data_IF_933554189447
#
_entry.id   IF_933554189447
#
_cell.length_a   1.000
_cell.length_b   1.000
_cell.length_c   1.000
_cell.angle_alpha   90.00
_cell.angle_beta   90.00
_cell.angle_gamma   90.00
#
_symmetry.space_group_name_H-M   'P 1'
#
loop_
_entity.id
_entity.type
_entity.pdbx_description
1 polymer ?
#
# COMPACT_ATOMS: atom_id res chain seq x y z
N UNK A 1 3.08 25.96 -3.41
CA UNK A 1 2.92 25.09 -2.49
C UNK A 1 3.55 23.84 -2.45
N UNK A 2 4.83 23.72 -3.52
CA UNK A 2 5.95 22.81 -3.29
C UNK A 2 7.13 22.83 -2.44
N UNK A 3 7.18 24.06 -2.22
CA UNK A 3 8.33 24.50 -0.86
C UNK A 3 8.11 23.92 0.37
N UNK A 4 7.31 23.09 0.79
CA UNK A 4 7.26 22.32 1.88
C UNK A 4 7.35 21.03 1.85
N UNK A 5 7.03 20.48 0.76
CA UNK A 5 7.40 19.03 0.66
C UNK A 5 9.00 19.04 0.18
N UNK A 6 9.88 19.51 0.09
CA UNK A 6 10.95 19.51 -0.41
C UNK A 6 12.21 20.03 1.26
N UNK A 7 11.57 20.28 1.69
CA UNK A 7 12.33 21.16 2.88
C UNK A 7 12.33 20.14 3.79
N UNK A 8 11.16 18.76 4.17
CA UNK A 8 11.08 18.56 5.10
C UNK A 8 11.91 16.64 4.55
N UNK A 9 12.07 16.42 3.36
CA UNK A 9 13.06 15.39 2.87
C UNK A 9 14.56 15.59 2.72
N UNK A 10 15.07 16.99 2.35
CA UNK A 10 16.37 17.42 2.57
C UNK A 10 17.11 17.45 3.68
N UNK A 11 15.90 17.68 5.25
CA UNK A 11 16.53 17.40 6.20
C UNK A 11 17.15 15.87 6.60
N UNK A 12 16.71 14.98 6.41
CA UNK A 12 16.82 13.47 6.23
C UNK A 12 18.30 13.03 5.51
N UNK A 13 18.85 14.23 4.49
CA UNK A 13 19.45 13.62 3.88
C UNK A 13 21.07 13.89 4.33
N UNK A 14 22.04 13.51 4.52
CA UNK A 14 23.56 14.16 5.09
C UNK A 14 24.09 15.09 3.86
N UNK A 15 23.78 16.36 3.62
CA UNK A 15 24.25 17.74 2.89
C UNK A 15 25.55 18.00 3.40
N UNK A 16 26.59 18.40 2.86
CA UNK A 16 27.76 18.48 2.58
C UNK A 16 28.08 20.30 2.79
N UNK A 17 27.86 20.72 3.75
CA UNK A 17 27.79 21.98 4.21
C UNK A 17 28.07 22.18 5.83
N UNK A 18 28.88 23.32 5.67
CA UNK A 18 29.40 24.11 7.16
C UNK A 18 28.51 23.64 8.27
N UNK A 19 27.94 23.49 9.08
CA UNK A 19 27.37 22.89 9.94
C UNK A 19 27.41 23.89 10.91
N UNK A 20 26.18 24.97 11.24
CA UNK A 20 25.68 25.80 12.14
C UNK A 20 25.63 25.13 13.38
N UNK A 21 25.24 26.09 14.22
CA UNK A 21 25.47 25.54 15.52
C UNK A 21 23.68 24.95 15.34
N UNK A 22 22.90 25.43 14.99
CA UNK A 22 21.32 24.45 14.73
C UNK A 22 21.79 23.18 13.92
N UNK A 23 22.48 23.22 12.58
CA UNK A 23 22.72 22.33 11.98
C UNK A 23 23.75 20.94 12.56
N UNK A 24 24.99 21.40 13.92
CA UNK A 24 24.84 20.26 14.26
C UNK A 24 24.14 19.77 16.05
N UNK A 25 22.78 20.81 16.68
CA UNK A 25 21.83 19.98 16.96
C UNK A 25 21.08 19.25 16.52
N UNK A 26 20.42 19.67 15.25
CA UNK A 26 19.74 18.40 14.34
C UNK A 26 20.81 16.97 13.99
N UNK A 27 22.05 17.10 14.13
CA UNK A 27 22.46 16.28 13.53
C UNK A 27 23.20 15.18 14.80
N UNK A 28 23.32 16.15 15.81
CA UNK A 28 22.84 14.97 17.30
C UNK A 28 21.89 14.93 17.86
N UNK A 29 20.44 15.24 17.01
CA UNK A 29 19.24 14.70 17.47
C UNK A 29 18.84 13.58 16.95
N UNK A 30 18.89 14.02 15.31
CA UNK A 30 18.91 12.99 14.36
C UNK A 30 19.70 11.71 14.77
N UNK A 31 20.88 11.99 14.96
CA UNK A 31 22.54 10.63 15.03
C UNK A 31 21.62 9.66 16.90
N UNK A 32 21.31 10.72 17.54
CA UNK A 32 20.06 10.14 19.14
C UNK A 32 19.39 9.48 18.82
N UNK A 33 18.20 9.50 17.95
CA UNK A 33 17.28 8.86 17.07
C UNK A 33 17.38 7.77 16.78
N UNK A 34 18.21 8.05 15.76
CA UNK A 34 18.61 6.73 14.80
C UNK A 34 19.58 5.74 15.86
N UNK A 35 20.04 6.28 16.53
CA UNK A 35 21.15 5.28 17.39
C UNK A 35 19.71 4.80 18.74
N UNK A 36 18.72 5.60 19.21
CA UNK A 36 17.52 4.90 19.73
C UNK A 36 16.39 4.45 19.18
N UNK A 37 16.45 4.38 17.80
CA UNK A 37 15.68 3.19 17.15
C UNK A 37 16.37 1.99 16.55
N UNK A 38 17.72 1.87 16.07
CA UNK A 38 18.53 0.79 15.97
C UNK A 38 18.47 -0.31 16.66
N UNK A 39 18.13 -0.52 18.11
CA UNK A 39 17.32 -1.40 18.83
C UNK A 39 16.26 -2.08 18.13
N UNK A 40 14.84 -0.94 17.65
CA UNK A 40 13.93 -1.08 17.32
C UNK A 40 14.25 -1.69 15.73
N UNK A 41 14.70 -1.47 15.04
CA UNK A 41 15.40 -1.95 13.49
C UNK A 41 15.68 -3.13 13.53
N UNK A 42 16.45 -3.25 14.58
CA UNK A 42 17.17 -4.58 14.63
C UNK A 42 16.57 -5.86 15.11
N UNK A 43 15.19 -5.12 16.00
CA UNK A 43 13.96 -6.44 16.58
C UNK A 43 13.75 -6.74 14.99
N UNK A 44 13.98 -8.10 14.93
CA UNK A 44 12.82 -8.94 13.75
C UNK A 44 11.79 -8.00 13.19
N UNK A 45 11.83 -8.04 12.43
CA UNK A 45 10.42 -7.02 11.66
C UNK A 45 8.90 -8.42 12.15
N UNK A 46 7.92 -8.20 12.86
CA UNK A 46 7.16 -8.72 13.54
C UNK A 46 6.60 -9.84 11.90
N UNK A 47 7.06 -11.38 12.25
CA UNK A 47 6.60 -12.08 11.55
C UNK A 47 5.30 -13.04 12.17
N UNK A 48 4.10 -12.48 12.09
CA UNK A 48 3.09 -13.48 12.25
C UNK A 48 3.33 -14.71 11.63
N UNK A 49 3.02 -16.02 12.22
CA UNK A 49 3.03 -17.49 11.78
C UNK A 49 1.75 -17.39 10.85
N UNK A 50 2.51 -18.55 9.93
CA UNK A 50 1.24 -19.22 9.18
C UNK A 50 0.68 -20.56 9.31
N UNK A 51 0.78 -21.18 10.71
CA UNK A 51 -0.32 -21.74 11.04
C UNK A 51 -1.79 -21.62 11.41
N UNK A 52 -2.13 -23.08 10.83
CA UNK A 52 -3.89 -22.78 10.38
C UNK A 52 -4.26 -21.74 9.48
N UNK A 53 -3.31 -21.36 8.68
CA UNK A 53 -3.63 -20.17 7.50
C UNK A 53 -3.13 -20.87 6.17
N UNK A 54 -4.04 -20.75 5.52
CA UNK A 54 -3.28 -20.38 3.48
C UNK A 54 -2.97 -19.82 3.16
N UNK A 55 -1.80 -19.38 3.49
CA UNK A 55 -0.63 -18.12 2.81
C UNK A 55 0.20 -18.02 2.14
N UNK A 56 0.14 -17.12 1.09
CA UNK A 56 1.15 -17.41 0.13
C UNK A 56 1.18 -16.66 -1.52
N UNK A 57 1.93 -16.42 -2.48
CA UNK A 57 1.66 -15.97 -3.42
C UNK A 57 0.40 -17.06 -4.42
N UNK A 58 -0.70 -15.25 -5.32
CA UNK A 58 -1.39 -16.41 -6.08
C UNK A 58 -1.50 -15.42 -7.45
N UNK A 59 -2.07 -15.90 -8.07
CA UNK A 59 -2.24 -14.79 -9.67
C UNK A 59 -3.38 -15.25 -10.34
N UNK A 60 -3.40 -14.05 -10.95
CA UNK A 60 -5.21 -13.99 -11.80
C UNK A 60 -4.63 -12.95 -12.76
N UNK A 61 -5.69 -13.44 -13.84
CA UNK A 61 -5.69 -12.27 -15.25
C UNK A 61 -6.44 -11.34 -15.04
N UNK A 62 -6.07 -10.44 -15.66
CA UNK A 62 -6.71 -9.00 -15.66
C UNK A 62 -6.47 -8.62 -17.13
N UNK A 63 -7.60 -8.20 -17.59
CA UNK A 63 -7.40 -7.52 -19.52
C UNK A 63 -5.93 -8.08 -20.37
N UNK A 64 -5.98 -9.49 -20.33
CA UNK A 64 -4.98 -10.04 -20.87
C UNK A 64 -3.15 -10.44 -19.98
N UNK A 65 -3.36 -9.58 -18.81
CA UNK A 65 -2.44 -9.23 -18.17
C UNK A 65 -2.49 -10.38 -16.72
N UNK A 66 -0.93 -10.70 -16.40
CA UNK A 66 -0.84 -11.73 -15.21
C UNK A 66 -0.55 -10.29 -14.27
N UNK A 67 -1.86 -10.72 -12.83
CA UNK A 67 -1.78 -9.87 -11.93
C UNK A 67 -0.74 -11.04 -10.73
N UNK A 68 0.05 -10.50 -10.23
CA UNK A 68 0.33 -11.29 -8.76
C UNK A 68 -0.32 -10.97 -7.39
N UNK A 69 -0.39 -11.31 -6.78
CA UNK A 69 -0.67 -10.99 -5.13
C UNK A 69 -0.03 -11.77 -4.32
N UNK A 70 -0.15 -11.65 -3.36
CA UNK A 70 -0.06 -12.45 -1.84
C UNK A 70 -1.24 -12.18 -1.18
N UNK A 71 -1.77 -13.58 -0.82
CA UNK A 71 -3.20 -13.69 -0.12
C UNK A 71 -3.06 -14.45 1.27
N UNK A 72 -3.82 -14.54 2.10
CA UNK A 72 -3.44 -15.19 3.38
C UNK A 72 -5.45 -15.41 4.35
N UNK A 73 -5.91 -16.56 4.69
CA UNK A 73 -6.91 -16.85 4.78
C UNK A 73 -7.21 -17.81 5.69
N UNK A 74 -7.97 -18.02 6.41
CA UNK A 74 -7.86 -19.28 7.71
C UNK A 74 -8.33 -20.60 6.84
N UNK A 75 -7.27 -21.66 7.09
CA UNK A 75 -6.91 -23.45 6.96
C UNK A 75 -8.68 -23.62 6.87
N UNK A 76 -9.21 -24.19 5.57
CA UNK A 76 -10.07 -25.08 5.57
C UNK A 76 -11.68 -24.05 5.61
N UNK A 77 -11.72 -22.84 5.73
CA UNK A 77 -12.67 -21.92 6.17
C UNK A 77 -13.40 -21.49 4.68
N UNK A 78 -14.91 -21.28 4.51
CA UNK A 78 -15.29 -20.83 3.21
C UNK A 78 -16.00 -19.51 3.93
N UNK A 79 -16.59 -18.60 3.06
CA UNK A 79 -17.61 -17.36 3.50
C UNK A 79 -16.98 -16.79 3.62
N UNK A 80 -15.88 -16.26 3.69
CA UNK A 80 -14.81 -15.55 4.76
C UNK A 80 -14.70 -14.02 3.84
N UNK A 81 -15.27 -13.23 5.37
CA UNK A 81 -15.32 -11.50 4.80
C UNK A 81 -13.94 -11.41 3.45
N UNK A 82 -13.81 -10.07 3.01
CA UNK A 82 -12.47 -10.39 2.08
C UNK A 82 -12.02 -8.90 2.61
N UNK A 83 -10.84 -8.91 2.83
CA UNK A 83 -10.02 -7.60 2.83
C UNK A 83 -8.83 -7.85 1.47
N UNK A 84 -9.07 -6.45 0.69
CA UNK A 84 -8.10 -5.88 -0.08
C UNK A 84 -6.82 -5.10 0.83
N UNK A 85 -5.74 -5.67 0.58
CA UNK A 85 -4.58 -4.47 0.80
C UNK A 85 -3.84 -4.00 -0.27
N UNK A 86 -4.05 -2.73 0.10
CA UNK A 86 -2.69 -2.11 -0.73
C UNK A 86 -1.94 -1.42 -0.25
N UNK A 87 -0.29 -1.34 -0.88
CA UNK A 87 0.54 -1.21 -0.84
C UNK A 87 0.85 0.50 -0.75
N UNK A 88 2.11 0.85 -0.22
CA UNK A 88 2.83 1.66 -0.17
C UNK A 88 3.42 1.77 -1.59
N UNK A 89 4.47 2.58 -1.72
CA UNK A 89 5.17 2.76 -3.24
C UNK A 89 6.18 1.81 -3.37
N UNK A 90 6.11 0.89 -2.69
CA UNK A 90 7.26 0.09 -2.63
C UNK A 90 6.62 -1.60 -2.97
N UNK A 91 5.42 -1.56 -2.98
CA UNK A 91 4.94 -2.81 -3.60
C UNK A 91 4.60 -3.87 -2.48
N UNK A 92 4.40 -5.12 -2.89
CA UNK A 92 3.81 -6.21 -1.48
C UNK A 92 4.84 -6.94 -1.12
N UNK A 93 5.73 -6.46 -0.21
CA UNK A 93 6.87 -6.75 0.77
C UNK A 93 6.30 -7.37 1.65
N UNK A 94 7.21 -7.78 2.26
CA UNK A 94 7.18 -8.69 4.00
C UNK A 94 6.28 -7.89 5.14
N UNK A 95 6.26 -6.86 5.47
CA UNK A 95 5.23 -6.17 6.15
C UNK A 95 3.71 -5.89 5.46
N UNK A 96 3.61 -6.02 4.14
CA UNK A 96 1.95 -6.03 3.62
C UNK A 96 1.43 -7.39 4.07
N UNK A 97 2.71 -8.51 3.69
CA UNK A 97 2.16 -9.87 3.63
C UNK A 97 1.95 -9.97 5.11
N UNK A 98 2.81 -9.84 6.32
CA UNK A 98 1.88 -9.76 7.41
C UNK A 98 0.92 -9.31 8.14
N UNK A 99 0.37 -8.27 6.80
CA UNK A 99 -0.69 -7.72 7.29
C UNK A 99 -1.91 -8.53 6.80
N UNK A 100 -1.60 -8.66 6.04
CA UNK A 100 -2.83 -10.25 4.94
C UNK A 100 -2.62 -11.42 6.34
N UNK A 101 -1.43 -11.97 6.87
CA UNK A 101 -1.29 -12.62 7.76
C UNK A 101 -2.10 -12.32 8.85
N UNK A 102 -1.97 -11.31 9.68
CA UNK A 102 -2.78 -11.03 10.24
C UNK A 102 -4.28 -11.07 10.43
N UNK A 103 -4.81 -10.08 9.36
CA UNK A 103 -6.41 -10.02 9.08
C UNK A 103 -6.96 -11.72 8.93
N UNK A 104 -6.13 -12.86 8.11
CA UNK A 104 -6.15 -14.03 8.53
C UNK A 104 -6.29 -14.19 9.54
N UNK A 105 -5.38 -14.38 10.47
CA UNK A 105 -5.64 -14.94 11.72
C UNK A 105 -7.34 -14.07 12.97
N UNK A 106 -7.20 -13.13 12.07
CA UNK A 106 -8.80 -12.70 12.55
C UNK A 106 -10.41 -12.85 11.78
N UNK A 107 -9.52 -13.98 11.27
CA UNK A 107 -10.69 -14.79 10.49
C UNK A 107 -11.20 -14.23 8.91
N UNK A 108 -10.48 -13.44 8.22
CA UNK A 108 -10.23 -12.63 6.66
C UNK A 108 -9.67 -13.39 6.03
N UNK A 109 -10.39 -13.27 4.48
CA UNK A 109 -9.17 -13.57 3.37
C UNK A 109 -8.51 -12.31 2.86
N UNK A 110 -7.60 -12.11 3.37
CA UNK A 110 -6.78 -10.60 3.23
C UNK A 110 -6.13 -11.09 1.52
N UNK A 111 -6.39 -10.01 0.94
CA UNK A 111 -5.23 -10.77 -0.93
C UNK A 111 -4.63 -8.81 -1.27
N UNK A 112 -3.50 -9.04 -1.23
CA UNK A 112 -2.61 -7.86 -1.54
C UNK A 112 -1.84 -7.85 -2.89
N UNK A 113 -2.83 -7.57 -4.25
CA UNK A 113 -1.88 -7.58 -5.37
C UNK A 113 -1.49 -6.63 -5.52
N UNK A 114 -0.16 -6.97 -6.40
CA UNK A 114 0.85 -6.28 -7.46
C UNK A 114 0.54 -5.45 -8.09
N UNK A 115 0.61 -3.92 -7.66
CA UNK A 115 -0.35 -3.27 -8.96
C UNK A 115 0.91 -2.25 -9.62
N UNK A 116 2.24 -2.64 -9.28
CA UNK A 116 3.14 -2.09 -9.82
C UNK A 116 3.83 -3.19 -11.24
N UNK A 117 3.46 -4.41 -10.62
CA UNK A 117 4.13 -5.22 -11.61
C UNK A 117 4.23 -5.23 -13.21
N UNK A 118 3.10 -4.38 -14.04
CA UNK A 118 3.39 -3.82 -15.18
C UNK A 118 4.51 -2.82 -15.90
N UNK A 119 4.54 -2.11 -14.55
CA UNK A 119 5.52 -0.45 -14.61
C UNK A 119 7.01 -1.21 -14.40
N UNK A 120 7.05 -2.04 -13.45
CA UNK A 120 8.67 -2.88 -12.77
C UNK A 120 8.45 -2.80 -11.54
N UNK A 121 10.14 -3.20 -11.05
CA UNK A 121 9.80 -3.44 -9.72
C UNK A 121 10.09 -2.55 -8.53
N UNK A 122 9.21 -2.12 -7.66
CA UNK A 122 10.01 -0.80 -7.32
C UNK A 122 10.79 -0.75 -6.16
N UNK A 123 11.79 -2.23 -5.82
CA UNK A 123 12.70 -2.47 -4.94
C UNK A 123 13.70 -2.26 -5.95
N UNK A 124 13.96 -2.18 -7.21
CA UNK A 124 15.06 -1.75 -8.13
C UNK A 124 15.49 -0.57 -7.99
N UNK A 125 14.32 0.03 -7.19
CA UNK A 125 15.17 1.95 -7.07
C UNK A 125 15.73 2.19 -6.17
N UNK A 126 17.00 2.95 -6.22
CA UNK A 126 17.68 3.26 -4.72
C UNK A 126 17.22 4.28 -4.59
N UNK A 127 16.58 5.44 -4.69
CA UNK A 127 16.04 6.70 -5.12
C UNK A 127 14.90 6.79 -4.76
N UNK A 128 13.93 7.37 -3.91
CA UNK A 128 11.94 7.39 -3.81
C UNK A 128 12.09 8.40 -4.93
N UNK A 129 12.82 9.25 -5.03
CA UNK A 129 12.18 10.51 -6.20
C UNK A 129 12.09 9.92 -7.82
N UNK A 130 13.35 8.98 -7.99
CA UNK A 130 13.06 8.15 -9.33
C UNK A 130 12.33 7.41 -9.16
N UNK A 131 12.16 6.63 -8.24
CA UNK A 131 10.57 5.66 -8.32
C UNK A 131 9.51 6.18 -8.43
N UNK A 132 9.27 7.58 -8.10
CA UNK A 132 7.93 8.47 -7.72
C UNK A 132 7.58 8.82 -9.48
N UNK A 133 8.99 9.34 -9.93
CA UNK A 133 8.83 9.81 -11.69
C UNK A 133 8.91 8.77 -12.51
N UNK A 134 9.42 7.11 -12.19
CA UNK A 134 9.63 6.11 -13.64
C UNK A 134 8.59 5.54 -13.73
N UNK A 135 8.03 5.37 -12.08
CA UNK A 135 7.15 4.07 -12.32
C UNK A 135 6.06 4.21 -11.45
N UNK A 136 5.83 5.26 -10.22
CA UNK A 136 4.59 5.30 -9.61
C UNK A 136 3.84 6.53 -10.37
N UNK A 137 4.77 7.23 -11.03
CA UNK A 137 3.35 8.31 -12.17
C UNK A 137 2.86 7.69 -13.54
N UNK A 138 3.55 6.28 -13.48
CA UNK A 138 3.28 5.83 -15.08
C UNK A 138 2.12 4.81 -14.72
N UNK A 139 1.88 4.84 -13.51
CA UNK A 139 0.82 3.68 -12.83
C UNK A 139 -1.12 4.31 -13.24
N UNK A 140 -1.66 3.78 -13.98
CA UNK A 140 -2.91 4.20 -14.34
C UNK A 140 -4.00 4.10 -13.13
N UNK A 141 -4.74 4.76 -12.98
CA UNK A 141 -5.79 4.70 -11.78
C UNK A 141 -7.11 3.64 -12.36
N UNK A 142 -6.97 3.71 -13.49
CA UNK A 142 -8.29 2.69 -14.59
C UNK A 142 -7.16 0.90 -14.06
N UNK A 143 -6.20 0.93 -14.47
CA UNK A 143 -5.51 -0.32 -14.13
C UNK A 143 -5.77 -0.71 -12.98
N UNK A 144 -5.22 0.24 -11.83
CA UNK A 144 -5.26 -0.26 -10.33
C UNK A 144 -6.59 -0.73 -10.20
N UNK A 145 -7.92 0.26 -10.48
CA UNK A 145 -8.99 -0.37 -10.47
C UNK A 145 -9.66 -1.58 -10.67
N UNK A 146 -9.03 -1.99 -12.16
CA UNK A 146 -9.87 -2.92 -12.75
C UNK A 146 -8.70 -4.01 -11.78
N UNK A 147 -7.84 -4.07 -11.12
CA UNK A 147 -6.56 -5.16 -10.42
C UNK A 147 -7.26 -5.64 -9.51
N UNK A 148 -7.59 -4.21 -8.78
CA UNK A 148 -8.38 -4.97 -7.31
C UNK A 148 -9.75 -5.77 -7.95
N UNK A 149 -10.50 -5.54 -8.56
CA UNK A 149 -11.80 -5.80 -9.15
C UNK A 149 -11.20 -7.63 -9.61
N UNK A 150 -10.20 -7.26 -10.28
CA UNK A 150 -10.04 -9.03 -10.22
C UNK A 150 -9.26 -10.24 -9.17
N UNK A 151 -8.55 -8.72 -8.01
CA UNK A 151 -8.37 -9.52 -6.81
C UNK A 151 -9.79 -9.80 -5.88
N UNK A 152 -11.04 -8.80 -6.18
CA UNK A 152 -12.50 -9.37 -5.59
C UNK A 152 -12.88 -10.44 -6.23
N UNK A 153 -13.11 -11.01 -7.45
CA UNK A 153 -13.59 -11.88 -7.94
C UNK A 153 -13.30 -13.50 -8.30
N UNK A 154 -11.07 -13.25 -8.20
CA UNK A 154 -10.21 -14.00 -7.14
C UNK A 154 -10.61 -14.78 -5.98
N UNK A 155 -10.82 -13.80 -5.36
CA UNK A 155 -11.23 -14.00 -3.43
C UNK A 155 -12.48 -14.47 -3.23
N UNK A 156 -13.76 -14.18 -4.63
CA UNK A 156 -14.87 -14.79 -4.34
C UNK A 156 -14.73 -16.16 -4.82
N UNK A 157 -14.08 -16.44 -5.60
CA UNK A 157 -13.67 -18.20 -6.26
C UNK A 157 -13.05 -18.83 -5.16
N UNK A 158 -12.32 -18.61 -4.42
CA UNK A 158 -11.47 -19.01 -3.44
C UNK A 158 -11.62 -19.00 -2.09
N UNK A 159 -13.10 -18.71 -1.49
CA UNK A 159 -13.94 -18.97 -0.34
C UNK A 159 -13.81 -17.69 0.10
N UNK A 160 -14.06 -16.22 -0.55
CA UNK A 160 -14.42 -15.41 0.18
C UNK A 160 -15.81 -14.52 0.11
N UNK A 161 -16.80 -13.79 0.51
CA UNK A 161 -17.49 -13.78 0.38
C UNK A 161 -18.18 -12.27 0.30
N UNK A 162 -18.23 -12.05 -1.17
CA UNK A 162 -18.26 -11.06 -2.02
C UNK A 162 -19.24 -9.86 -1.49
N UNK A 163 -20.36 -10.21 -0.23
CA UNK A 163 -21.34 -9.41 0.47
C UNK A 163 -20.61 -8.57 1.07
N UNK A 164 -19.24 -9.24 1.79
CA UNK A 164 -18.49 -8.38 3.01
C UNK A 164 -16.95 -8.05 2.49
N UNK A 165 -17.01 -7.40 1.58
CA UNK A 165 -15.58 -7.12 0.60
C UNK A 165 -15.11 -5.38 1.53
N UNK A 166 -14.10 -5.14 1.97
CA UNK A 166 -13.49 -3.95 3.04
C UNK A 166 -12.04 -3.86 1.99
N UNK A 167 -11.43 -2.69 2.34
CA UNK A 167 -10.27 -2.00 1.67
C UNK A 167 -9.38 -1.69 2.78
N UNK A 168 -8.64 -1.62 2.81
CA UNK A 168 -7.19 -1.17 3.50
C UNK A 168 -6.30 -0.77 2.56
N UNK A 169 -5.45 0.59 2.69
CA UNK A 169 -4.03 0.58 2.18
C UNK A 169 -3.30 1.57 2.81
N UNK A 170 -2.03 2.25 2.56
CA UNK A 170 -0.95 2.72 3.24
C UNK A 170 -0.80 3.70 2.10
N UNK A 171 -0.10 5.00 2.15
CA UNK A 171 0.25 6.00 1.72
C UNK A 171 -0.26 6.25 0.18
N UNK A 172 0.42 5.71 -0.77
CA UNK A 172 0.13 5.69 -2.01
C UNK A 172 -1.43 4.61 -1.59
N UNK A 173 -1.36 3.52 -1.16
CA UNK A 173 -2.42 2.71 -1.40
C UNK A 173 -3.52 3.24 -0.46
N UNK A 174 -3.30 4.27 0.80
CA UNK A 174 -4.22 5.42 1.53
C UNK A 174 -5.25 5.72 0.45
N UNK A 175 -4.38 6.16 -0.69
CA UNK A 175 -5.33 6.90 -1.59
C UNK A 175 -6.18 6.32 -2.79
N UNK A 176 -5.08 5.09 -3.20
CA UNK A 176 -6.23 4.15 -3.63
C UNK A 176 -7.38 3.16 -2.75
N UNK A 177 -7.30 3.25 -1.88
CA UNK A 177 -7.98 3.07 -1.27
C UNK A 177 -9.77 4.29 -1.02
N UNK A 178 -9.74 5.35 -0.98
CA UNK A 178 -10.57 6.12 -1.09
C UNK A 178 -11.64 6.01 -2.57
N UNK A 179 -10.20 5.96 -3.59
CA UNK A 179 -10.74 5.68 -5.14
C UNK A 179 -11.40 4.31 -5.23
N UNK A 180 -11.46 3.39 -4.83
CA UNK A 180 -11.95 1.90 -4.88
C UNK A 180 -12.83 2.06 -3.76
N UNK A 181 -13.08 2.51 -2.93
CA UNK A 181 -14.82 2.91 -2.22
C UNK A 181 -15.59 3.69 -2.71
N UNK A 182 -14.97 4.38 -3.68
CA UNK A 182 -16.22 5.24 -5.01
C UNK A 182 -16.71 4.12 -5.70
N UNK A 183 -15.57 3.34 -6.52
CA UNK A 183 -15.91 2.40 -7.43
C UNK A 183 -16.13 1.21 -7.01
N UNK A 184 -15.54 0.39 -6.30
CA UNK A 184 -16.13 -1.16 -6.45
C UNK A 184 -17.02 -1.30 -5.64
N UNK A 185 -17.31 -2.59 -4.76
CA UNK A 185 -18.05 -2.90 -3.94
C UNK A 185 -18.04 -3.41 -2.90
N UNK A 186 -16.97 -2.67 -2.01
CA UNK A 186 -16.83 -2.43 -0.52
C UNK A 186 -17.15 -2.02 0.30
N UNK A 187 -17.71 -2.28 1.49
CA UNK A 187 -18.67 -2.03 2.78
C UNK A 187 -17.97 -1.79 3.70
N UNK A 188 -16.82 -1.40 3.28
CA UNK A 188 -15.79 -0.32 4.78
C UNK A 188 -14.22 -0.27 3.91
N UNK A 189 -13.58 0.71 4.25
CA UNK A 189 -12.27 1.57 3.68
C UNK A 189 -11.95 2.07 4.82
N UNK A 190 -10.63 1.29 5.23
CA UNK A 190 -9.81 2.19 5.85
C UNK A 190 -8.41 2.89 5.61
N UNK A 191 -7.94 3.96 5.03
CA UNK A 191 -6.99 4.61 4.40
C UNK A 191 -6.21 5.87 5.59
N UNK A 192 -4.88 4.76 5.66
CA UNK A 192 -3.73 5.45 6.53
C UNK A 192 -2.51 6.37 5.87
N UNK A 193 -2.78 7.50 5.84
CA UNK A 193 -1.97 8.32 5.74
C UNK A 193 -1.82 8.63 4.41
N UNK A 194 -2.48 8.49 3.23
CA UNK A 194 -3.27 8.70 1.78
C UNK A 194 -3.24 9.82 1.55
N UNK A 195 -2.37 10.32 0.66
CA UNK A 195 -2.67 11.36 -0.12
C UNK A 195 -4.05 12.18 -0.86
N UNK A 196 -4.96 13.12 0.10
CA UNK A 196 -6.14 13.49 0.04
C UNK A 196 -6.60 14.46 -1.63
N UNK A 197 -5.47 15.44 -1.72
CA UNK A 197 -5.61 16.08 -2.93
C UNK A 197 -4.40 16.44 -3.63
N UNK A 198 -4.75 16.64 -5.04
CA UNK A 198 -2.75 16.46 -5.45
C UNK A 198 -3.73 17.23 -6.97
N UNK A 199 -2.32 17.50 -7.81
CA UNK A 199 -2.63 17.69 -8.99
C UNK A 199 -3.23 16.30 -9.97
N UNK A 200 -4.31 16.88 -11.11
CA UNK A 200 -4.93 15.65 -11.88
C UNK A 200 -4.28 15.58 -13.01
N UNK A 201 -3.67 14.22 -13.45
CA UNK A 201 -3.14 14.09 -15.13
C UNK A 201 -3.94 13.05 -15.53
N UNK A 202 -3.49 12.69 -16.84
CA UNK A 202 -4.46 12.16 -17.75
C UNK A 202 -4.40 10.47 -17.11
N UNK A 203 -3.57 10.03 -16.20
CA UNK A 203 -3.28 8.63 -15.82
C UNK A 203 -3.88 8.56 -14.12
N UNK A 204 -3.90 9.64 -13.58
CA UNK A 204 -4.72 9.73 -12.41
C UNK A 204 -5.26 11.23 -12.56
N UNK A 205 -6.45 10.98 -12.83
CA UNK A 205 -7.59 11.92 -13.06
C UNK A 205 -8.46 12.53 -11.90
N UNK A 206 -8.34 11.67 -10.80
CA UNK A 206 -9.23 12.35 -9.57
C UNK A 206 -8.32 11.72 -8.15
N UNK A 207 -8.49 12.72 -7.51
CA UNK A 207 -8.35 12.56 -6.04
C UNK A 207 -9.26 12.22 -5.12
N UNK A 208 -8.96 11.74 -3.61
CA UNK A 208 -10.10 11.54 -3.28
C UNK A 208 -11.26 12.32 -2.52
N UNK A 209 -10.37 13.71 -2.46
CA UNK A 209 -11.53 15.12 -2.64
C UNK A 209 -12.48 14.74 -3.52
N UNK A 210 -11.87 14.37 -5.05
CA UNK A 210 -12.49 14.57 -5.72
C UNK A 210 -14.08 13.63 -5.85
N UNK A 211 -14.01 12.76 -5.18
CA UNK A 211 -14.80 11.82 -4.95
C UNK A 211 -15.77 11.35 -3.61
N UNK A 212 -15.07 12.32 -2.63
CA UNK A 212 -15.92 12.28 -1.60
C UNK A 212 -17.25 12.49 -1.08
N UNK A 213 -18.14 13.54 -2.12
CA UNK A 213 -19.45 12.98 -2.19
C UNK A 213 -20.17 11.46 -2.95
N UNK A 214 -19.31 11.00 -3.46
CA UNK A 214 -19.92 9.98 -3.98
C UNK A 214 -19.18 8.36 -3.52
N UNK A 215 -19.17 8.44 -2.35
CA UNK A 215 -18.39 7.51 -1.81
C UNK A 215 -19.87 6.89 -1.31
N UNK A 216 -19.72 5.09 -1.03
CA UNK A 216 -20.73 4.33 -0.49
C UNK A 216 -20.62 3.87 0.06
N UNK A 217 -19.17 3.60 1.05
CA UNK A 217 -19.15 3.06 2.36
C UNK A 217 -18.11 3.65 3.43
N UNK A 218 -18.23 3.74 4.37
CA UNK A 218 -18.12 4.59 5.48
C UNK A 218 -16.37 4.30 5.50
#
# INVERSE_FOLDING_TARGET
MDQYLHHDLHALLPGRGVASRRHALGLVLGAGYAAAAAPVLAQQAIATPVDGLVAGEVSFAVNGAQVYAYRAAPQGRTGLPVVLVVSEIFGVHEHIADVCRRLAQAGYLAIAPDLFARQGDPMAYGEVAKLMSELIAKVPDAQVMADLDGAVQWAGAHGGDLNKVAITGFCWGGRITWLYAAHGPVKAGVAWYGRLVGQASALNPKHPVDIAAILKAP
#
